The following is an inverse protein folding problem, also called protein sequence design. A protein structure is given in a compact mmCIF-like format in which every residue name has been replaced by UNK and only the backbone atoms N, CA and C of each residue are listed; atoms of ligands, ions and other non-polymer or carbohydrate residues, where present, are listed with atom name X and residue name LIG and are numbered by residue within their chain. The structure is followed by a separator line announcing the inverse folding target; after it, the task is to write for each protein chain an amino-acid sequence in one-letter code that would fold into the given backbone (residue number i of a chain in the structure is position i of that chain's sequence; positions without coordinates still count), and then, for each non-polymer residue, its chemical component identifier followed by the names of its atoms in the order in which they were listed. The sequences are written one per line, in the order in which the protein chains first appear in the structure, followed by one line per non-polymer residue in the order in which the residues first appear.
data_IF_847587941144
#
_entry.id   IF_847587941144
#
_cell.length_a   1.000
_cell.length_b   1.000
_cell.length_c   1.000
_cell.angle_alpha   90.00
_cell.angle_beta   90.00
_cell.angle_gamma   90.00
#
_symmetry.space_group_name_H-M   'P 1'
#
loop_
_entity.id
_entity.type
_entity.pdbx_description
1 polymer ?
#
# COMPACT_ATOMS: atom_id res chain seq x y z
N UNK A 1 -0.38 -14.48 -21.35
CA UNK A 1 0.00 -14.15 -20.78
C UNK A 1 0.77 -13.74 -20.29
N UNK A 2 0.14 -12.15 -20.56
CA UNK A 2 1.51 -10.81 -19.35
C UNK A 2 1.00 -10.52 -18.17
N UNK A 3 1.76 -11.17 -17.52
CA UNK A 3 1.25 -10.96 -15.71
C UNK A 3 2.36 -9.51 -15.94
N UNK A 4 1.16 -8.55 -15.91
CA UNK A 4 1.37 -6.74 -15.78
C UNK A 4 2.23 -6.84 -14.52
N UNK A 5 3.44 -6.90 -13.90
CA UNK A 5 3.57 -5.97 -12.90
C UNK A 5 3.42 -4.82 -12.77
N UNK A 6 3.02 -4.40 -12.15
CA UNK A 6 2.78 -2.76 -12.20
C UNK A 6 2.09 -2.25 -10.63
N UNK A 7 3.44 -1.75 -9.66
CA UNK A 7 3.37 -0.36 -8.91
C UNK A 7 4.74 -0.67 -8.32
N UNK A 8 5.04 1.13 -8.78
CA UNK A 8 6.11 2.07 -8.54
C UNK A 8 7.32 1.31 -8.81
N UNK A 9 8.17 2.64 -10.07
CA UNK A 9 9.47 2.54 -10.35
C UNK A 9 10.68 1.94 -9.30
N UNK A 10 10.60 2.03 -8.13
CA UNK A 10 11.78 1.18 -6.56
C UNK A 10 10.99 -0.02 -6.87
N UNK A 11 9.63 -0.22 -6.43
CA UNK A 11 9.09 -1.82 -6.36
C UNK A 11 9.03 -2.58 -7.12
N UNK A 12 8.83 -1.80 -8.86
CA UNK A 12 8.64 -2.55 -10.01
C UNK A 12 10.24 -2.59 -10.19
N UNK A 13 11.31 -2.32 -10.12
CA UNK A 13 12.78 -2.51 -10.18
C UNK A 13 13.24 -3.56 -9.45
N UNK A 14 12.82 -3.30 -8.35
CA UNK A 14 13.23 -4.30 -7.21
C UNK A 14 12.08 -5.95 -7.49
N UNK A 15 11.61 -5.93 -8.26
CA UNK A 15 10.38 -7.04 -8.23
C UNK A 15 9.82 -7.25 -6.88
N UNK A 16 9.49 -6.31 -5.83
CA UNK A 16 9.16 -6.92 -4.56
C UNK A 16 7.44 -6.83 -4.54
N UNK A 17 6.60 -6.30 -5.49
CA UNK A 17 5.35 -6.34 -5.52
C UNK A 17 4.91 -6.18 -6.51
N UNK A 18 3.48 -7.07 -6.89
CA UNK A 18 2.98 -7.06 -8.37
C UNK A 18 2.35 -6.21 -8.40
N UNK A 19 1.23 -5.50 -7.70
CA UNK A 19 0.60 -4.13 -7.78
C UNK A 19 0.26 -3.70 -6.13
N UNK A 20 -0.06 -2.45 -6.34
CA UNK A 20 -0.87 -1.35 -5.08
C UNK A 20 -1.51 -2.72 -4.13
N UNK A 21 -2.04 -3.35 -4.45
CA UNK A 21 -3.19 -4.54 -3.85
C UNK A 21 -2.58 -5.05 -3.02
N UNK A 22 -1.37 -5.89 -3.67
CA UNK A 22 -0.43 -6.83 -3.01
C UNK A 22 0.75 -5.98 -1.66
N UNK A 23 0.64 -4.41 -2.31
CA UNK A 23 0.97 -3.63 -1.14
C UNK A 23 0.18 -3.52 -0.37
N UNK A 24 -0.48 -3.20 0.13
CA UNK A 24 -1.91 -3.03 1.00
C UNK A 24 -1.77 -4.44 1.55
N UNK A 25 -2.18 -5.41 1.20
CA UNK A 25 -2.32 -6.83 1.65
C UNK A 25 -0.79 -7.43 2.55
N UNK A 26 -0.01 -6.58 1.96
CA UNK A 26 1.61 -6.99 2.71
C UNK A 26 1.44 -6.38 4.21
N UNK A 27 1.00 -4.97 4.39
CA UNK A 27 0.70 -4.28 5.14
C UNK A 27 -0.25 -4.39 6.10
N UNK A 28 -1.29 -4.60 5.86
CA UNK A 28 -2.43 -4.49 6.42
C UNK A 28 -2.91 -6.06 7.00
N UNK A 29 -2.73 -7.20 6.34
CA UNK A 29 -2.79 -8.36 6.78
C UNK A 29 -2.55 -8.86 7.68
N UNK A 30 -0.58 -8.99 7.94
CA UNK A 30 -0.29 -9.32 9.46
C UNK A 30 -0.94 -8.22 10.35
N UNK A 31 -1.35 -7.13 10.16
CA UNK A 31 -1.78 -6.02 11.08
C UNK A 31 -3.07 -6.74 11.69
N UNK A 32 -4.03 -7.31 10.67
CA UNK A 32 -5.22 -7.91 11.16
C UNK A 32 -5.46 -9.34 11.72
N UNK A 33 -4.36 -9.73 11.13
CA UNK A 33 -4.26 -11.37 11.59
C UNK A 33 -4.02 -11.49 13.15
N UNK A 34 -3.13 -10.40 13.76
CA UNK A 34 -2.32 -10.82 14.80
C UNK A 34 -3.45 -9.86 15.98
N UNK A 35 -4.05 -8.89 15.19
CA UNK A 35 -5.21 -8.27 16.07
C UNK A 35 -6.43 -9.38 16.31
N UNK A 36 -6.70 -9.95 15.52
CA UNK A 36 -7.78 -11.11 15.81
C UNK A 36 -7.05 -12.17 16.32
N UNK A 37 -5.98 -12.82 16.60
CA UNK A 37 -5.19 -13.82 16.68
C UNK A 37 -3.83 -13.82 17.54
N UNK A 38 -3.91 -12.09 18.85
CA UNK A 38 -2.64 -12.24 19.53
C UNK A 38 -1.40 -13.02 19.98
N UNK A 39 -1.92 -14.74 20.01
CA UNK A 39 -0.93 -15.81 19.67
C UNK A 39 -0.09 -16.49 18.89
N UNK A 40 -0.58 -15.90 17.40
CA UNK A 40 0.15 -16.52 16.41
C UNK A 40 1.36 -15.24 15.80
N UNK A 41 1.25 -14.16 16.49
CA UNK A 41 3.08 -13.28 16.58
C UNK A 41 2.45 -12.05 17.67
N UNK A 42 2.83 -12.64 18.77
CA UNK A 42 3.08 -12.14 20.31
C UNK A 42 3.97 -11.37 20.33
N UNK A 43 5.04 -10.98 19.36
CA UNK A 43 6.06 -9.98 19.23
C UNK A 43 5.68 -8.78 18.51
N UNK A 44 4.67 -9.12 17.42
CA UNK A 44 4.14 -8.53 16.17
C UNK A 44 2.89 -8.16 17.19
N UNK A 45 2.17 -8.56 18.05
CA UNK A 45 1.17 -7.78 19.06
C UNK A 45 1.72 -6.57 19.98
N UNK A 46 2.93 -6.81 20.78
CA UNK A 46 2.98 -6.18 21.61
C UNK A 46 3.50 -4.91 20.99
N UNK A 47 4.70 -5.30 19.73
CA UNK A 47 4.65 -3.86 18.96
C UNK A 47 3.42 -2.99 18.72
N UNK A 48 2.66 -3.85 18.40
CA UNK A 48 1.24 -2.49 18.01
C UNK A 48 0.73 -2.31 19.21
N UNK A 49 1.16 -2.42 20.22
CA UNK A 49 0.53 -1.93 21.63
C UNK A 49 1.35 -0.87 21.97
N UNK A 50 2.39 -0.62 20.80
CA UNK A 50 3.12 0.86 21.50
C UNK A 50 3.26 1.83 20.45
N UNK A 51 2.69 1.16 19.11
CA UNK A 51 2.63 2.01 17.70
C UNK A 51 1.47 3.23 17.86
N UNK A 52 1.29 4.36 17.90
CA UNK A 52 0.11 4.95 17.99
C UNK A 52 -0.41 5.88 16.65
N UNK A 53 0.37 5.38 15.58
CA UNK A 53 -0.10 5.76 13.90
C UNK A 53 1.04 5.39 12.83
N UNK A 54 0.89 5.09 11.76
CA UNK A 54 1.25 5.20 10.70
C UNK A 54 1.05 6.53 9.89
N UNK A 55 2.84 6.41 9.34
CA UNK A 55 3.09 7.90 8.65
C UNK A 55 3.52 7.84 7.20
N UNK A 56 2.98 7.94 6.09
CA UNK A 56 3.41 7.80 5.24
C UNK A 56 4.12 9.52 4.59
N UNK A 57 5.40 8.62 4.21
CA UNK A 57 6.40 9.82 3.75
C UNK A 57 6.38 9.74 2.14
N UNK A 58 6.13 10.71 1.60
CA UNK A 58 6.92 10.70 0.01
C UNK A 58 7.75 12.05 -0.52
N UNK A 59 8.19 12.27 -1.35
CA UNK A 59 8.77 13.53 -1.82
C UNK A 59 7.84 14.70 -2.32
N UNK A 60 6.91 15.08 -1.52
CA UNK A 60 6.05 16.54 -2.34
C UNK A 60 6.39 17.23 -2.84
N UNK A 61 7.87 17.27 -3.42
CA UNK A 61 8.37 18.13 -4.42
C UNK A 61 8.14 18.31 -5.91
N UNK A 62 7.71 16.21 -5.92
CA UNK A 62 7.54 15.88 -7.11
C UNK A 62 5.66 16.37 -8.13
N UNK A 63 5.79 16.90 -9.14
CA UNK A 63 4.52 17.25 -9.90
C UNK A 63 3.74 15.74 -9.86
N UNK A 64 2.96 15.63 -9.74
CA UNK A 64 1.79 14.64 -9.51
C UNK A 64 0.57 15.30 -11.00
N UNK A 65 1.22 13.97 -11.84
CA UNK A 65 0.54 14.31 -12.86
C UNK A 65 -0.96 13.57 -13.58
N UNK A 66 -1.35 12.45 -12.40
CA UNK A 66 -2.65 11.65 -12.23
C UNK A 66 -3.65 12.45 -11.24
N UNK A 67 -4.53 12.84 -11.63
CA UNK A 67 -5.78 13.30 -10.96
C UNK A 67 -6.44 11.83 -10.29
N UNK A 68 -6.59 11.55 -9.00
CA UNK A 68 -7.66 10.83 -8.43
C UNK A 68 -8.85 10.90 -9.04
N UNK A 69 -9.87 10.33 -9.66
CA UNK A 69 -11.09 10.71 -9.88
C UNK A 69 -11.74 9.15 -9.63
N UNK A 70 -12.68 8.73 -10.19
CA UNK A 70 -13.65 8.02 -10.39
C UNK A 70 -13.46 7.18 -11.62
N UNK A 71 -12.77 7.37 -12.71
CA UNK A 71 -11.95 6.85 -13.51
C UNK A 71 -11.00 6.01 -13.10
N UNK A 72 -10.37 6.72 -12.23
CA UNK A 72 -8.87 6.12 -11.67
C UNK A 72 -9.03 4.50 -11.56
N UNK A 73 -7.93 3.28 -11.92
CA UNK A 73 -8.66 2.25 -11.57
C UNK A 73 -8.03 1.43 -10.12
N UNK A 74 -8.79 0.46 -10.17
CA UNK A 74 -8.56 -0.29 -8.78
C UNK A 74 -7.63 -0.30 -7.93
N UNK A 75 -7.02 -0.94 -7.08
CA UNK A 75 -5.51 -0.96 -6.40
C UNK A 75 -4.92 -2.47 -7.16
N UNK A 76 -6.02 -3.56 -7.31
CA UNK A 76 -5.66 -4.66 -8.39
C UNK A 76 -5.17 -4.47 -10.46
N UNK A 77 -5.64 -3.79 -10.31
CA UNK A 77 -5.90 -3.09 -11.93
C UNK A 77 -5.05 -2.18 -12.19
N UNK A 78 -4.60 -1.74 -10.71
CA UNK A 78 -3.46 -0.01 -11.22
C UNK A 78 -2.28 -0.66 -12.07
N UNK A 79 -2.28 -0.11 -13.18
CA UNK A 79 -1.53 -0.56 -13.98
C UNK A 79 -0.04 0.74 -14.75
N UNK A 80 -0.09 1.81 -14.03
CA UNK A 80 0.70 3.21 -15.04
C UNK A 80 1.77 3.21 -14.67
N UNK A 81 2.63 3.83 -15.50
CA UNK A 81 3.98 3.63 -15.16
C UNK A 81 4.81 4.51 -14.34
N UNK A 82 3.64 5.57 -13.79
CA UNK A 82 4.04 6.57 -12.84
C UNK A 82 3.25 6.12 -11.44
N UNK A 83 3.91 6.58 -10.47
CA UNK A 83 3.44 6.64 -9.01
C UNK A 83 2.22 6.79 -8.84
N UNK A 84 0.80 6.32 -8.25
CA UNK A 84 -0.23 7.21 -8.40
C UNK A 84 -0.13 8.48 -7.28
N UNK A 85 -1.02 9.13 -7.41
CA UNK A 85 -1.23 10.27 -6.85
C UNK A 85 -0.84 9.96 -5.25
N UNK A 86 -0.95 10.88 -4.42
CA UNK A 86 -0.71 10.66 -2.67
C UNK A 86 -2.24 10.62 -2.11
N UNK A 87 -3.08 11.76 -3.06
CA UNK A 87 -4.84 11.13 -2.56
C UNK A 87 -5.40 9.95 -3.18
N UNK A 88 -4.60 9.00 -3.57
CA UNK A 88 -5.03 7.08 -4.08
C UNK A 88 -4.40 7.00 -3.04
N UNK A 89 -2.97 7.12 -2.55
CA UNK A 89 -2.63 6.67 -1.24
C UNK A 89 -3.42 6.29 -0.24
N UNK A 90 -3.54 8.02 0.11
CA UNK A 90 -4.58 8.02 1.84
C UNK A 90 -5.78 7.61 1.18
N UNK A 91 -6.61 7.46 -0.07
CA UNK A 91 -7.67 6.83 0.16
C UNK A 91 -7.83 5.22 0.84
N UNK A 92 -6.75 4.58 0.07
CA UNK A 92 -7.14 3.11 0.29
C UNK A 92 -6.10 2.86 1.84
N UNK A 93 -5.25 3.51 2.14
CA UNK A 93 -4.90 3.60 3.75
C UNK A 93 -5.53 3.93 4.64
N UNK A 94 -6.84 4.73 4.36
CA UNK A 94 -7.19 5.15 5.26
C UNK A 94 -8.58 4.52 5.42
N UNK A 95 -9.20 3.56 4.22
CA UNK A 95 -9.96 2.78 4.19
C UNK A 95 -9.49 1.57 4.64
N UNK A 96 -8.15 1.22 4.75
CA UNK A 96 -7.82 0.05 5.75
C UNK A 96 -7.58 0.11 7.12
N UNK A 97 -7.75 1.22 7.53
CA UNK A 97 -7.53 1.66 8.87
C UNK A 97 -8.89 1.62 9.95
#
# INVERSE_FOLDING_TARGET
MKVNSCFSDVYRSKKMVKNFDEMLDNIFTPLFEVTNNPESHPHLFRFLQQISGIDSVDDESKLEHIKFDRLTPEPKDYCDAENPSYDYYLFYYCMQI
#
